data_IF_737996647623
#
_entry.id   IF_737996647623
#
_cell.length_a   1.000
_cell.length_b   1.000
_cell.length_c   1.000
_cell.angle_alpha   90.00
_cell.angle_beta   90.00
_cell.angle_gamma   90.00
#
_symmetry.space_group_name_H-M   'P 1'
#
loop_
_entity.id
_entity.type
_entity.pdbx_description
1 polymer ?
2 non-polymer ?
3 water ?
#
# COMPACT_ATOMS: atom_id res chain seq x y z
N UNK A 9 -8.31 5.55 -25.99
CA UNK A 9 -9.39 5.55 -24.99
C UNK A 9 -8.96 6.28 -23.73
N UNK A 10 -9.85 7.14 -23.22
CA UNK A 10 -9.59 7.84 -21.98
C UNK A 10 -9.64 6.87 -20.80
N UNK A 11 -9.25 7.37 -19.63
CA UNK A 11 -9.19 6.52 -18.46
C UNK A 11 -10.59 6.17 -17.97
N UNK A 12 -10.78 4.91 -17.58
CA UNK A 12 -12.07 4.44 -17.11
C UNK A 12 -12.28 4.68 -15.62
N UNK A 13 -11.20 4.60 -14.83
CA UNK A 13 -11.28 4.84 -13.40
C UNK A 13 -10.02 5.54 -12.93
N UNK A 14 -10.14 6.28 -11.84
CA UNK A 14 -9.00 6.88 -11.15
C UNK A 14 -9.01 6.37 -9.72
N UNK A 15 -7.88 5.82 -9.28
CA UNK A 15 -7.77 5.21 -7.96
C UNK A 15 -6.67 5.90 -7.16
N UNK A 16 -7.02 6.37 -5.97
CA UNK A 16 -6.09 7.02 -5.06
C UNK A 16 -5.59 5.98 -4.06
N UNK A 17 -4.33 5.59 -4.20
CA UNK A 17 -3.71 4.60 -3.33
C UNK A 17 -2.78 5.29 -2.34
N UNK A 18 -2.86 4.87 -1.07
CA UNK A 18 -2.11 5.48 0.01
C UNK A 18 -1.13 4.46 0.59
N UNK A 19 0.14 4.85 0.65
CA UNK A 19 1.19 4.01 1.23
C UNK A 19 1.46 4.47 2.66
N UNK A 20 1.39 3.53 3.60
CA UNK A 20 1.65 3.82 5.00
C UNK A 20 2.65 2.80 5.55
N UNK A 21 3.27 3.16 6.65
CA UNK A 21 4.27 2.31 7.29
C UNK A 21 5.32 3.15 7.97
N UNK A 22 6.07 2.51 8.86
CA UNK A 22 7.11 3.21 9.62
C UNK A 22 8.20 3.71 8.67
N UNK A 23 8.95 4.71 9.15
CA UNK A 23 10.04 5.28 8.37
C UNK A 23 11.15 4.25 8.20
N UNK A 24 11.52 3.96 6.96
CA UNK A 24 12.58 3.03 6.66
C UNK A 24 12.14 1.67 6.18
N UNK A 25 10.82 1.43 6.01
CA UNK A 25 10.35 0.14 5.55
C UNK A 25 10.40 -0.02 4.04
N UNK A 26 10.66 1.07 3.31
CA UNK A 26 10.73 1.03 1.87
C UNK A 26 9.53 1.57 1.14
N UNK A 27 8.84 2.57 1.70
CA UNK A 27 7.65 3.10 1.05
C UNK A 27 8.00 3.83 -0.25
N UNK A 28 8.93 4.78 -0.19
CA UNK A 28 9.29 5.54 -1.38
C UNK A 28 10.05 4.69 -2.39
N UNK A 29 10.71 3.61 -1.95
CA UNK A 29 11.36 2.71 -2.89
C UNK A 29 10.33 1.84 -3.61
N UNK A 30 9.31 1.37 -2.88
CA UNK A 30 8.22 0.64 -3.51
C UNK A 30 7.47 1.53 -4.49
N UNK A 31 7.31 2.81 -4.16
CA UNK A 31 6.69 3.75 -5.09
C UNK A 31 7.57 3.98 -6.31
N UNK A 32 8.89 4.13 -6.09
CA UNK A 32 9.79 4.33 -7.22
C UNK A 32 9.88 3.10 -8.11
N UNK A 33 9.83 1.91 -7.50
CA UNK A 33 9.91 0.69 -8.29
C UNK A 33 8.64 0.43 -9.09
N UNK A 34 7.49 0.84 -8.58
CA UNK A 34 6.25 0.58 -9.31
C UNK A 34 6.08 1.53 -10.49
N UNK A 35 6.34 2.82 -10.29
CA UNK A 35 6.10 3.81 -11.32
C UNK A 35 7.28 3.95 -12.27
N UNK A 36 8.50 4.02 -11.73
CA UNK A 36 9.70 4.25 -12.53
C UNK A 36 10.52 2.98 -12.77
N UNK A 37 10.20 1.88 -12.10
CA UNK A 37 10.87 0.59 -12.29
C UNK A 37 12.34 0.62 -11.87
N UNK A 38 12.68 1.47 -10.92
CA UNK A 38 14.07 1.63 -10.48
C UNK A 38 14.20 1.28 -9.00
N UNK A 39 15.45 1.21 -8.55
CA UNK A 39 15.76 0.89 -7.16
C UNK A 39 16.98 1.68 -6.73
N UNK A 40 16.82 2.49 -5.68
CA UNK A 40 17.91 3.27 -5.10
C UNK A 40 18.63 4.13 -6.12
N UNK A 48 8.50 16.18 1.82
CA UNK A 48 8.57 14.93 1.08
C UNK A 48 7.20 14.38 0.72
N UNK A 49 6.21 15.25 0.70
CA UNK A 49 4.83 14.87 0.38
C UNK A 49 4.63 15.01 -1.12
N UNK A 50 4.24 13.92 -1.77
CA UNK A 50 3.95 13.92 -3.20
C UNK A 50 3.22 12.64 -3.54
N UNK A 51 2.67 12.60 -4.76
CA UNK A 51 2.09 11.39 -5.31
C UNK A 51 2.58 11.21 -6.75
N UNK A 52 2.72 9.95 -7.15
CA UNK A 52 3.15 9.60 -8.49
C UNK A 52 2.13 8.66 -9.12
N UNK A 53 2.00 8.76 -10.44
CA UNK A 53 0.93 8.07 -11.16
C UNK A 53 1.53 7.04 -12.11
N UNK A 54 0.77 5.97 -12.33
CA UNK A 54 1.10 4.97 -13.33
C UNK A 54 -0.21 4.41 -13.89
N UNK A 55 -0.30 4.33 -15.22
CA UNK A 55 -1.49 3.82 -15.87
C UNK A 55 -1.39 2.30 -16.03
N UNK A 56 -2.43 1.60 -15.59
CA UNK A 56 -2.50 0.15 -15.70
C UNK A 56 -3.83 -0.25 -16.33
N UNK A 57 -3.92 -1.52 -16.70
CA UNK A 57 -5.16 -2.14 -17.16
C UNK A 57 -5.60 -3.18 -16.16
N UNK A 58 -6.88 -3.20 -15.82
CA UNK A 58 -7.46 -4.18 -14.91
C UNK A 58 -8.77 -4.66 -15.50
N UNK A 59 -8.80 -5.91 -15.94
CA UNK A 59 -9.99 -6.51 -16.55
C UNK A 59 -10.45 -5.70 -17.77
N UNK A 60 -9.49 -5.24 -18.56
CA UNK A 60 -9.79 -4.51 -19.78
C UNK A 60 -10.09 -3.05 -19.61
N UNK A 61 -9.93 -2.49 -18.41
CA UNK A 61 -10.24 -1.10 -18.12
C UNK A 61 -8.97 -0.34 -17.79
N UNK A 62 -8.80 0.81 -18.43
CA UNK A 62 -7.65 1.67 -18.18
C UNK A 62 -7.86 2.43 -16.88
N UNK A 63 -6.95 2.24 -15.92
CA UNK A 63 -7.05 2.84 -14.59
C UNK A 63 -5.79 3.66 -14.35
N UNK A 64 -5.96 4.95 -14.06
CA UNK A 64 -4.84 5.82 -13.72
C UNK A 64 -4.65 5.74 -12.21
N UNK A 65 -3.61 5.03 -11.78
CA UNK A 65 -3.34 4.85 -10.36
C UNK A 65 -2.69 6.10 -9.80
N UNK A 66 -3.04 6.42 -8.55
CA UNK A 66 -2.53 7.61 -7.86
C UNK A 66 -1.95 7.13 -6.53
N UNK A 67 -0.62 6.94 -6.49
CA UNK A 67 0.06 6.37 -5.35
C UNK A 67 0.63 7.50 -4.50
N UNK A 68 0.25 7.55 -3.23
CA UNK A 68 0.68 8.60 -2.31
C UNK A 68 1.70 8.06 -1.33
N UNK A 69 2.69 8.90 -1.01
CA UNK A 69 3.68 8.63 0.04
C UNK A 69 3.64 9.84 0.99
N UNK A 70 2.69 9.82 1.92
CA UNK A 70 2.41 10.99 2.75
C UNK A 70 2.46 10.70 4.25
N UNK A 71 2.90 9.51 4.66
CA UNK A 71 2.85 9.17 6.08
C UNK A 71 4.00 9.74 6.89
N UNK A 72 5.11 10.10 6.25
CA UNK A 72 6.30 10.47 6.98
C UNK A 72 6.42 11.93 7.36
N UNK A 73 5.84 12.82 6.55
CA UNK A 73 5.99 14.25 6.74
C UNK A 73 4.83 14.87 7.52
N UNK A 74 4.01 14.06 8.17
CA UNK A 74 2.92 14.59 8.97
C UNK A 74 3.45 15.24 10.23
N UNK A 75 2.68 16.19 10.77
CA UNK A 75 3.07 16.86 12.00
C UNK A 75 2.97 15.89 13.18
N UNK A 76 3.66 16.25 14.25
CA UNK A 76 3.78 15.37 15.41
C UNK A 76 2.42 15.14 16.06
N UNK A 77 2.04 13.87 16.19
CA UNK A 77 0.78 13.48 16.81
C UNK A 77 -0.42 14.13 16.13
N UNK A 78 -0.34 14.27 14.81
CA UNK A 78 -1.45 14.76 14.01
C UNK A 78 -1.61 13.89 12.77
N UNK A 79 -2.79 13.94 12.17
CA UNK A 79 -3.07 13.27 10.91
C UNK A 79 -3.84 14.23 10.01
N UNK A 80 -3.44 14.31 8.74
CA UNK A 80 -4.17 15.09 7.76
C UNK A 80 -5.34 14.24 7.28
N UNK A 81 -6.51 14.46 7.87
CA UNK A 81 -7.66 13.61 7.63
C UNK A 81 -8.17 13.70 6.19
N UNK A 82 -7.81 14.74 5.45
CA UNK A 82 -8.23 14.83 4.05
C UNK A 82 -7.44 13.85 3.16
N UNK A 83 -6.18 13.58 3.52
CA UNK A 83 -5.38 12.66 2.72
C UNK A 83 -5.88 11.22 2.84
N UNK A 84 -6.45 10.86 3.99
CA UNK A 84 -6.96 9.51 4.19
C UNK A 84 -8.33 9.30 3.58
N UNK A 85 -9.05 10.38 3.29
CA UNK A 85 -10.36 10.37 2.64
C UNK A 85 -10.17 10.33 1.11
N UNK A 86 -11.07 9.68 0.40
CA UNK A 86 -10.95 9.59 -1.04
C UNK A 86 -10.00 8.48 -1.47
N UNK A 87 -9.14 8.06 -0.56
CA UNK A 87 -8.19 6.98 -0.83
C UNK A 87 -8.96 5.66 -0.93
N UNK A 88 -9.01 5.11 -2.15
CA UNK A 88 -9.73 3.86 -2.35
C UNK A 88 -8.93 2.64 -1.89
N UNK A 89 -7.63 2.79 -1.69
CA UNK A 89 -6.80 1.69 -1.23
C UNK A 89 -5.64 2.15 -0.36
N UNK A 90 -5.38 1.43 0.73
CA UNK A 90 -4.29 1.76 1.65
C UNK A 90 -3.37 0.55 1.73
N UNK A 91 -2.11 0.75 1.41
CA UNK A 91 -1.10 -0.31 1.43
C UNK A 91 -0.31 -0.18 2.72
N UNK A 92 -0.56 -1.07 3.68
CA UNK A 92 0.18 -1.10 4.92
C UNK A 92 1.47 -1.88 4.72
N UNK A 93 2.60 -1.21 4.86
CA UNK A 93 3.91 -1.78 4.56
C UNK A 93 4.70 -1.93 5.86
N UNK A 94 5.36 -3.07 6.01
CA UNK A 94 6.31 -3.30 7.09
C UNK A 94 7.56 -3.92 6.52
N UNK A 95 8.60 -3.99 7.36
CA UNK A 95 9.90 -4.51 6.98
C UNK A 95 10.04 -5.92 7.54
N UNK A 96 10.16 -6.92 6.65
CA UNK A 96 10.32 -8.29 7.10
C UNK A 96 11.66 -8.51 7.78
N UNK A 97 12.62 -7.61 7.57
CA UNK A 97 13.90 -7.64 8.28
C UNK A 97 13.88 -6.82 9.56
N UNK A 98 12.73 -6.23 9.90
CA UNK A 98 12.59 -5.40 11.10
C UNK A 98 11.33 -5.83 11.82
N UNK A 99 11.49 -6.68 12.84
CA UNK A 99 10.33 -7.19 13.57
C UNK A 99 9.62 -6.10 14.37
N UNK A 100 10.32 -5.02 14.72
CA UNK A 100 9.66 -3.93 15.43
C UNK A 100 8.75 -3.13 14.50
N UNK A 101 9.04 -3.13 13.20
CA UNK A 101 8.14 -2.51 12.24
C UNK A 101 6.91 -3.37 12.00
N UNK A 102 7.07 -4.70 12.09
CA UNK A 102 5.92 -5.59 11.96
C UNK A 102 5.01 -5.50 13.18
N UNK A 103 5.60 -5.29 14.36
CA UNK A 103 4.81 -5.18 15.58
C UNK A 103 4.08 -3.85 15.68
N UNK A 104 4.48 -2.85 14.90
CA UNK A 104 3.81 -1.55 14.87
C UNK A 104 2.70 -1.49 13.83
N UNK A 105 2.40 -2.60 13.16
CA UNK A 105 1.32 -2.62 12.18
C UNK A 105 -0.03 -2.43 12.86
N UNK A 106 -0.18 -2.95 14.08
CA UNK A 106 -1.41 -2.75 14.83
C UNK A 106 -1.73 -1.27 15.01
N UNK A 107 -0.70 -0.45 15.24
CA UNK A 107 -0.91 0.98 15.37
C UNK A 107 -1.33 1.61 14.05
N UNK A 108 -0.74 1.14 12.95
CA UNK A 108 -1.09 1.66 11.63
C UNK A 108 -2.52 1.27 11.25
N UNK A 109 -2.85 -0.01 11.42
CA UNK A 109 -4.18 -0.48 11.04
C UNK A 109 -5.28 0.21 11.85
N UNK A 110 -4.99 0.56 13.11
CA UNK A 110 -6.00 1.23 13.92
C UNK A 110 -6.24 2.66 13.45
N UNK A 111 -5.17 3.35 13.04
CA UNK A 111 -5.32 4.73 12.60
C UNK A 111 -5.95 4.82 11.21
N UNK A 112 -5.54 3.94 10.31
CA UNK A 112 -6.09 3.97 8.94
C UNK A 112 -7.59 3.73 8.96
N UNK A 113 -8.02 2.68 9.65
CA UNK A 113 -9.45 2.35 9.67
C UNK A 113 -10.28 3.44 10.32
N UNK A 114 -9.69 4.20 11.24
CA UNK A 114 -10.45 5.25 11.91
C UNK A 114 -10.71 6.44 10.99
N UNK A 115 -9.79 6.74 10.09
CA UNK A 115 -9.89 7.93 9.25
C UNK A 115 -10.18 7.64 7.79
N UNK A 116 -9.77 6.47 7.28
CA UNK A 116 -10.22 6.07 5.96
C UNK A 116 -11.70 5.69 6.02
N UNK A 117 -12.34 5.68 4.85
CA UNK A 117 -13.76 5.40 4.78
C UNK A 117 -14.01 3.90 4.69
N UNK A 118 -15.28 3.51 4.90
CA UNK A 118 -15.66 2.11 5.00
C UNK A 118 -15.42 1.34 3.71
N UNK A 119 -15.39 2.00 2.56
CA UNK A 119 -15.18 1.30 1.30
C UNK A 119 -13.71 1.25 0.88
N UNK A 120 -12.81 1.84 1.67
CA UNK A 120 -11.40 1.72 1.37
C UNK A 120 -10.90 0.31 1.66
N UNK A 121 -10.05 -0.20 0.78
CA UNK A 121 -9.50 -1.54 0.90
C UNK A 121 -8.07 -1.47 1.40
N UNK A 122 -7.76 -2.26 2.43
CA UNK A 122 -6.44 -2.28 3.04
C UNK A 122 -5.69 -3.51 2.56
N UNK A 123 -4.41 -3.32 2.23
CA UNK A 123 -3.56 -4.38 1.72
C UNK A 123 -2.27 -4.42 2.54
N UNK A 124 -2.03 -5.54 3.21
CA UNK A 124 -0.81 -5.70 3.99
C UNK A 124 0.33 -6.18 3.11
N UNK A 125 1.50 -5.57 3.29
CA UNK A 125 2.67 -5.86 2.46
C UNK A 125 3.90 -5.98 3.35
N UNK A 126 4.65 -7.06 3.19
CA UNK A 126 5.93 -7.21 3.85
C UNK A 126 7.08 -6.94 2.90
N UNK A 127 7.65 -5.74 2.98
CA UNK A 127 8.67 -5.31 2.02
C UNK A 127 10.02 -5.95 2.35
N UNK A 128 10.96 -5.78 1.41
CA UNK A 128 12.33 -6.27 1.54
C UNK A 128 12.37 -7.80 1.66
N UNK A 129 11.53 -8.48 0.85
CA UNK A 129 11.53 -9.94 0.87
C UNK A 129 12.80 -10.53 0.30
N UNK A 130 13.65 -9.72 -0.32
CA UNK A 130 14.91 -10.22 -0.89
C UNK A 130 15.97 -10.42 0.18
N UNK A 131 15.95 -9.63 1.24
CA UNK A 131 16.96 -9.68 2.29
C UNK A 131 16.65 -10.83 3.23
N UNK A 132 17.02 -12.05 2.80
CA UNK A 132 16.79 -13.24 3.61
C UNK A 132 17.83 -13.40 4.72
N UNK A 133 19.01 -12.80 4.57
CA UNK A 133 20.03 -12.90 5.61
C UNK A 133 19.58 -12.16 6.87
N UNK A 134 18.88 -11.04 6.70
CA UNK A 134 18.45 -10.21 7.81
C UNK A 134 16.97 -10.39 8.16
N UNK A 135 16.33 -11.44 7.64
CA UNK A 135 14.91 -11.62 7.87
C UNK A 135 14.63 -11.84 9.35
N UNK A 136 13.70 -11.05 9.89
CA UNK A 136 13.25 -11.20 11.28
C UNK A 136 11.80 -11.59 11.41
N UNK A 137 11.00 -11.47 10.35
CA UNK A 137 9.59 -11.84 10.35
C UNK A 137 9.37 -12.86 9.24
N UNK A 138 8.76 -13.98 9.59
CA UNK A 138 8.48 -15.03 8.61
C UNK A 138 7.38 -14.58 7.66
N UNK A 139 7.35 -15.22 6.49
CA UNK A 139 6.24 -15.01 5.56
C UNK A 139 4.95 -15.55 6.14
N UNK A 140 5.03 -16.57 7.00
CA UNK A 140 3.84 -17.09 7.65
C UNK A 140 3.33 -16.15 8.73
N UNK A 141 4.22 -15.40 9.37
CA UNK A 141 3.78 -14.40 10.35
C UNK A 141 2.99 -13.30 9.67
N UNK A 142 3.43 -12.86 8.48
CA UNK A 142 2.68 -11.86 7.74
C UNK A 142 1.35 -12.38 7.24
N UNK A 143 1.33 -13.63 6.76
CA UNK A 143 0.06 -14.25 6.39
C UNK A 143 -0.85 -14.43 7.58
N UNK A 144 -0.27 -14.57 8.78
CA UNK A 144 -1.08 -14.70 9.99
C UNK A 144 -1.69 -13.37 10.38
N UNK A 145 -0.89 -12.29 10.39
CA UNK A 145 -1.43 -10.99 10.77
C UNK A 145 -2.47 -10.50 9.77
N UNK A 146 -2.25 -10.77 8.48
CA UNK A 146 -3.18 -10.32 7.46
C UNK A 146 -4.53 -11.03 7.60
N UNK A 147 -4.52 -12.34 7.85
CA UNK A 147 -5.79 -13.05 7.99
C UNK A 147 -6.50 -12.70 9.29
N UNK A 148 -5.79 -12.14 10.26
CA UNK A 148 -6.47 -11.65 11.46
C UNK A 148 -7.14 -10.31 11.21
N UNK A 149 -6.53 -9.43 10.43
CA UNK A 149 -7.11 -8.15 10.09
C UNK A 149 -8.06 -8.23 8.90
N UNK A 150 -8.26 -9.41 8.31
CA UNK A 150 -9.14 -9.60 7.16
C UNK A 150 -8.72 -8.72 5.99
N UNK A 151 -7.43 -8.78 5.64
CA UNK A 151 -6.88 -8.02 4.52
C UNK A 151 -6.01 -8.94 3.68
N UNK A 152 -5.86 -8.69 2.38
CA UNK A 152 -4.94 -9.48 1.56
C UNK A 152 -3.50 -9.25 1.99
N UNK A 153 -2.61 -10.12 1.50
CA UNK A 153 -1.22 -10.09 1.89
C UNK A 153 -0.32 -10.42 0.71
N UNK A 154 0.87 -9.82 0.71
CA UNK A 154 1.90 -10.08 -0.28
C UNK A 154 3.24 -9.68 0.30
N UNK A 155 4.25 -10.52 0.08
CA UNK A 155 5.64 -10.19 0.40
C UNK A 155 6.30 -9.69 -0.87
N UNK A 156 6.88 -8.48 -0.81
CA UNK A 156 7.42 -7.83 -1.99
C UNK A 156 8.81 -7.28 -1.69
N UNK A 157 9.45 -6.78 -2.74
CA UNK A 157 10.79 -6.22 -2.65
C UNK A 157 10.96 -5.18 -3.74
N UNK A 158 11.17 -3.92 -3.35
CA UNK A 158 11.52 -2.88 -4.31
C UNK A 158 12.88 -3.12 -4.95
N UNK A 159 13.70 -4.02 -4.38
CA UNK A 159 15.02 -4.30 -4.93
C UNK A 159 14.95 -5.35 -6.03
N UNK A 160 14.28 -6.47 -5.76
CA UNK A 160 14.15 -7.55 -6.73
C UNK A 160 12.90 -7.43 -7.60
N UNK A 161 12.08 -6.41 -7.39
CA UNK A 161 10.83 -6.19 -8.11
C UNK A 161 9.86 -7.37 -7.95
N UNK A 162 10.04 -8.18 -6.91
CA UNK A 162 9.17 -9.32 -6.68
C UNK A 162 7.84 -8.85 -6.11
N UNK A 163 6.74 -9.26 -6.77
CA UNK A 163 5.37 -8.99 -6.35
C UNK A 163 5.05 -7.51 -6.23
N UNK A 164 5.91 -6.63 -6.74
CA UNK A 164 5.65 -5.19 -6.62
C UNK A 164 4.45 -4.80 -7.47
N UNK A 165 4.42 -5.26 -8.73
CA UNK A 165 3.27 -4.99 -9.59
C UNK A 165 2.02 -5.64 -9.03
N UNK A 166 2.14 -6.87 -8.52
CA UNK A 166 0.97 -7.58 -8.00
C UNK A 166 0.35 -6.89 -6.81
N UNK A 167 1.09 -6.04 -6.09
CA UNK A 167 0.51 -5.26 -5.00
C UNK A 167 -0.59 -4.36 -5.53
N UNK A 168 -0.23 -3.49 -6.48
CA UNK A 168 -1.17 -2.49 -6.96
C UNK A 168 -2.18 -3.06 -7.95
N UNK A 169 -1.83 -4.11 -8.69
CA UNK A 169 -2.77 -4.71 -9.62
C UNK A 169 -3.87 -5.46 -8.87
N UNK A 170 -3.50 -6.20 -7.82
CA UNK A 170 -4.51 -6.87 -7.01
C UNK A 170 -5.37 -5.87 -6.26
N UNK A 171 -4.76 -4.83 -5.69
CA UNK A 171 -5.52 -3.82 -4.98
C UNK A 171 -6.48 -3.08 -5.91
N UNK A 172 -6.03 -2.81 -7.14
CA UNK A 172 -6.92 -2.16 -8.11
C UNK A 172 -8.06 -3.09 -8.53
N UNK A 173 -7.82 -4.39 -8.54
CA UNK A 173 -8.88 -5.34 -8.89
C UNK A 173 -9.92 -5.44 -7.79
N UNK A 174 -9.50 -5.29 -6.52
CA UNK A 174 -10.46 -5.33 -5.42
C UNK A 174 -11.30 -4.06 -5.39
N UNK A 175 -10.65 -2.90 -5.58
CA UNK A 175 -11.38 -1.64 -5.61
C UNK A 175 -12.37 -1.62 -6.76
N UNK A 176 -11.97 -2.16 -7.91
CA UNK A 176 -12.87 -2.24 -9.06
C UNK A 176 -14.12 -3.05 -8.75
N UNK A 177 -13.99 -4.04 -7.86
CA UNK A 177 -15.13 -4.86 -7.45
C UNK A 177 -15.89 -4.24 -6.28
N UNK A 178 -15.24 -3.42 -5.46
CA UNK A 178 -15.82 -2.92 -4.23
C UNK A 178 -16.25 -1.46 -4.27
N UNK A 179 -15.69 -0.65 -5.16
CA UNK A 179 -15.97 0.78 -5.14
C UNK A 179 -17.45 1.03 -5.42
N UNK A 180 -17.96 2.12 -4.84
CA UNK A 180 -19.39 2.40 -4.79
C UNK A 180 -19.76 3.34 -5.92
N UNK A 181 -20.92 3.07 -6.54
CA UNK A 181 -21.54 3.96 -7.53
C UNK A 181 -23.00 4.10 -7.13
N UNK A 182 -23.27 5.00 -6.20
CA UNK A 182 -24.60 5.13 -5.63
C UNK A 182 -25.56 5.77 -6.63
N UNK A 183 -26.82 5.34 -6.55
CA UNK A 183 -27.83 5.78 -7.51
C UNK A 183 -28.23 7.23 -7.29
N UNK A 184 -28.50 7.92 -8.38
CA UNK A 184 -28.93 9.33 -8.41
C UNK A 184 -27.88 10.25 -7.78
X LIG B 1 10.46 4.90 3.75
X LIG B 1 11.22 5.94 4.54
X LIG B 1 9.82 5.53 2.54
X LIG B 1 9.40 4.29 4.61
X LIG B 1 11.46 3.74 3.26
X LIG B 1 12.76 4.11 2.38
X LIG B 1 13.38 5.41 2.81
X LIG B 1 12.38 4.18 0.91
X LIG B 1 13.77 2.88 2.64
X LIG B 1 15.00 3.11 3.32
X LIG B 1 16.06 2.14 2.84
X LIG B 1 15.53 0.82 2.76
X LIG B 1 16.57 2.50 1.47
X LIG B 1 17.87 3.08 1.56
X LIG B 1 16.63 1.20 0.69
X LIG B 1 17.98 0.90 0.32
X LIG B 1 16.10 0.13 1.64
X LIG B 1 15.08 -0.68 0.95
X LIG B 1 13.87 -0.24 0.56
X LIG B 1 13.16 -1.23 -0.06
X LIG B 1 13.94 -2.33 -0.06
X LIG B 1 13.81 -3.72 -0.54
X LIG B 1 12.76 -4.11 -1.12
X LIG B 1 14.83 -4.56 -0.35
X LIG B 1 15.97 -4.17 0.26
X LIG B 1 16.96 -5.07 0.42
X LIG B 1 16.16 -2.91 0.73
X LIG B 1 15.19 -1.97 0.61
#
# INVERSE_FOLDING_TARGET
>A
MSGKGTSSRAYDMIMKLLLVGDSGVGKSCLLLRFVEDKFNPSFITTIGIDFKIRTIESKGKRIKLQVWDTAGQERFRTITTAYYRGAMGIVLIYDVTDSRSFENVENWFQTVTQHANEDAQIFLVGNKCDDEVNRQVSKEQGQELAAKLNVPFLEASAKSNENVDSIFYELASIIQEKHVEENI
>B hetero
1 GDP PB O1B O2B O3B O3A PA O1A O2A O5' C5' C4' O4' C3' O3' C2' O2' C1' N9 C8 N7 C5 C6 O6 N1 C2 N2 N3 C4
#
